data_IF_767318993760
#
_entry.id   IF_767318993760
#
_cell.length_a   1.000
_cell.length_b   1.000
_cell.length_c   1.000
_cell.angle_alpha   90.00
_cell.angle_beta   90.00
_cell.angle_gamma   90.00
#
_symmetry.space_group_name_H-M   'P 1'
#
loop_
_entity.id
_entity.type
_entity.pdbx_description
1 polymer ?
#
# COMPACT_ATOMS: atom_id res chain seq x y z
N UNK A 1 8.72 -23.49 4.05
CA UNK A 1 8.09 -23.08 4.08
C UNK A 1 7.93 -21.98 3.30
N UNK A 2 8.92 -22.01 2.72
CA UNK A 2 8.95 -21.12 1.43
C UNK A 2 8.35 -20.12 1.71
N UNK A 3 8.72 -19.30 0.88
CA UNK A 3 7.67 -18.79 1.49
C UNK A 3 5.92 -18.79 1.20
N UNK A 4 5.98 -20.23 0.35
CA UNK A 4 4.82 -20.53 0.21
C UNK A 4 5.00 -21.34 1.23
N UNK A 5 6.14 -22.18 1.70
CA UNK A 5 6.22 -22.52 2.61
C UNK A 5 6.49 -21.86 3.55
N UNK A 6 7.27 -20.86 3.83
CA UNK A 6 7.68 -20.04 4.24
C UNK A 6 6.37 -19.67 4.74
N UNK A 7 5.20 -19.27 3.45
CA UNK A 7 4.37 -18.83 3.65
C UNK A 7 3.60 -19.66 4.25
N UNK A 8 4.17 -20.94 3.54
CA UNK A 8 3.20 -21.92 3.93
C UNK A 8 3.92 -22.50 5.62
N UNK A 9 5.15 -22.68 5.70
CA UNK A 9 6.00 -23.37 6.70
C UNK A 9 6.25 -22.28 8.15
N UNK A 10 6.95 -21.04 7.24
CA UNK A 10 7.12 -20.13 8.54
C UNK A 10 6.44 -19.57 8.84
N UNK A 11 5.24 -19.22 8.33
CA UNK A 11 4.11 -18.08 8.60
C UNK A 11 3.71 -18.84 9.47
N UNK A 12 3.91 -19.86 10.25
CA UNK A 12 3.04 -20.88 10.79
C UNK A 12 2.82 -20.61 12.18
N UNK A 13 4.20 -19.79 12.40
CA UNK A 13 4.85 -19.19 13.80
C UNK A 13 3.62 -18.28 14.15
N UNK A 14 2.89 -18.18 15.27
CA UNK A 14 1.57 -17.63 15.97
C UNK A 14 2.47 -16.31 15.52
N UNK A 15 3.59 -15.39 15.87
CA UNK A 15 3.62 -14.52 17.12
C UNK A 15 4.21 -13.95 15.60
N UNK A 16 5.19 -14.91 14.61
CA UNK A 16 5.42 -14.01 13.52
C UNK A 16 4.16 -13.53 12.65
N UNK A 17 3.14 -14.47 12.86
CA UNK A 17 2.14 -14.19 11.38
C UNK A 17 1.55 -12.67 12.09
N UNK A 18 1.14 -12.75 13.90
CA UNK A 18 0.63 -11.63 14.20
C UNK A 18 1.43 -10.32 13.98
N UNK A 19 2.70 -10.41 13.64
CA UNK A 19 3.29 -9.05 13.77
C UNK A 19 3.30 -8.53 11.85
N UNK A 20 3.03 -9.50 11.12
CA UNK A 20 3.10 -9.67 10.09
C UNK A 20 1.52 -8.80 9.30
N UNK A 21 0.71 -9.66 10.44
CA UNK A 21 -0.87 -9.39 10.18
C UNK A 21 -0.57 -7.18 10.52
N UNK A 22 -0.08 -7.36 11.67
CA UNK A 22 -0.16 -6.14 11.73
C UNK A 22 0.45 -4.91 11.17
N UNK A 23 1.49 -5.41 10.17
CA UNK A 23 2.31 -4.53 9.38
C UNK A 23 1.34 -4.58 7.90
N UNK A 24 0.75 -5.40 7.68
CA UNK A 24 0.36 -5.69 6.32
C UNK A 24 -0.57 -4.46 5.67
N UNK A 25 -1.50 -3.72 6.76
CA UNK A 25 -2.35 -2.99 6.34
C UNK A 25 -1.25 -1.66 5.31
N UNK A 26 -0.32 -1.07 5.92
CA UNK A 26 0.97 -0.20 5.63
C UNK A 26 1.38 -0.75 4.32
N UNK A 27 1.83 -1.95 4.35
CA UNK A 27 2.62 -2.64 3.43
C UNK A 27 1.79 -2.82 2.23
N UNK A 28 0.35 -3.20 2.24
CA UNK A 28 -0.77 -3.18 0.85
C UNK A 28 -0.59 -1.63 0.57
N UNK A 29 -0.97 -0.98 1.71
CA UNK A 29 -1.15 0.43 0.72
C UNK A 29 0.27 0.85 0.04
N UNK A 30 1.07 1.13 -0.03
CA UNK A 30 2.94 1.27 -0.27
C UNK A 30 2.69 0.45 -1.74
N UNK A 31 2.50 -0.82 -1.24
CA UNK A 31 2.50 -1.83 -3.12
C UNK A 31 1.55 -1.48 -3.87
N UNK A 32 0.29 -1.01 -3.34
CA UNK A 32 -0.91 -0.78 -4.48
C UNK A 32 -0.36 0.52 -5.10
N UNK A 33 0.00 1.76 -4.24
CA UNK A 33 0.56 2.74 -5.01
C UNK A 33 1.48 2.29 -5.93
N UNK A 34 2.49 2.17 -5.23
CA UNK A 34 3.45 1.48 -6.18
C UNK A 34 3.22 1.01 -8.14
N UNK A 35 2.30 0.04 -7.46
CA UNK A 35 2.06 -0.94 -8.93
C UNK A 35 1.06 -0.55 -9.54
N UNK A 36 0.24 0.88 -9.43
CA UNK A 36 -0.80 1.79 -9.52
C UNK A 36 0.15 2.77 -10.75
N UNK A 37 0.95 3.28 -9.96
CA UNK A 37 1.81 4.54 -10.45
C UNK A 37 2.81 4.03 -11.85
N UNK A 38 3.56 2.08 -11.64
CA UNK A 38 3.84 1.66 -12.56
C UNK A 38 3.05 1.28 -13.43
N UNK A 39 2.02 0.67 -13.52
CA UNK A 39 1.28 0.03 -14.52
C UNK A 39 0.62 1.47 -15.37
N UNK A 40 0.92 2.87 -15.06
CA UNK A 40 0.33 3.98 -15.60
C UNK A 40 1.64 4.40 -16.71
N UNK A 41 3.12 4.24 -15.97
CA UNK A 41 3.70 4.41 -16.76
C UNK A 41 4.28 5.87 -16.15
N UNK A 42 3.58 6.37 -15.15
CA UNK A 42 3.53 7.66 -14.75
C UNK A 42 4.97 7.81 -13.49
N UNK A 43 6.29 8.92 -14.11
CA UNK A 43 7.38 8.85 -12.31
C UNK A 43 6.50 9.54 -11.53
N UNK A 44 7.03 9.64 -10.18
CA UNK A 44 6.62 10.38 -8.87
C UNK A 44 6.26 11.81 -9.20
N UNK A 45 7.37 12.22 -10.18
CA UNK A 45 7.07 13.38 -10.27
C UNK A 45 6.06 13.76 -11.48
N UNK A 46 5.73 13.11 -12.30
CA UNK A 46 4.51 13.20 -13.29
C UNK A 46 3.41 13.04 -12.41
N UNK A 47 3.17 11.76 -11.65
CA UNK A 47 2.06 11.92 -10.62
C UNK A 47 1.65 13.17 -9.76
N UNK A 48 3.28 13.48 -9.40
CA UNK A 48 2.71 15.08 -8.35
C UNK A 48 2.25 15.99 -9.17
N UNK A 49 2.29 16.07 -10.53
CA UNK A 49 1.80 17.27 -11.12
C UNK A 49 0.36 16.77 -11.23
N UNK A 50 0.01 15.63 -11.72
CA UNK A 50 -1.40 15.18 -12.22
C UNK A 50 -2.06 15.65 -11.20
N UNK A 51 -1.79 15.02 -9.60
CA UNK A 51 -2.77 15.72 -8.38
C UNK A 51 -2.49 16.54 -8.25
N UNK A 52 -1.33 17.27 -8.07
CA UNK A 52 -1.08 18.18 -7.22
C UNK A 52 -0.59 18.04 -5.68
N UNK A 53 -0.13 16.69 -5.78
CA UNK A 53 0.47 16.17 -4.02
C UNK A 53 1.96 16.59 -4.72
N UNK A 54 2.93 16.89 -3.34
CA UNK A 54 4.64 17.04 -3.83
C UNK A 54 5.23 15.86 -4.13
N UNK A 55 5.49 15.28 -4.96
CA UNK A 55 6.53 14.83 -5.24
C UNK A 55 7.12 13.69 -3.88
N UNK A 56 7.74 15.05 -3.01
CA UNK A 56 8.04 14.37 -1.11
C UNK A 56 7.17 13.43 -0.53
N UNK A 57 6.01 14.17 -0.47
CA UNK A 57 5.13 13.05 -0.13
C UNK A 57 4.45 11.58 -0.55
N UNK A 58 4.65 11.81 -2.10
CA UNK A 58 4.30 10.68 -3.10
C UNK A 58 5.41 9.65 -2.28
N UNK A 59 6.61 10.19 -2.69
CA UNK A 59 7.57 8.98 -2.18
C UNK A 59 7.71 8.50 -0.85
N UNK A 60 6.93 9.82 0.45
CA UNK A 60 7.01 8.93 1.44
C UNK A 60 6.17 7.93 1.66
N UNK A 61 4.83 8.28 1.12
CA UNK A 61 3.76 7.18 0.83
C UNK A 61 4.22 5.79 0.09
N UNK A 62 5.32 5.81 -0.71
CA UNK A 62 5.99 4.43 -1.41
C UNK A 62 7.09 4.09 -0.66
N UNK A 63 7.88 5.10 0.41
CA UNK A 63 8.63 4.17 1.39
C UNK A 63 7.79 4.05 2.68
N UNK A 64 6.89 3.85 3.15
CA UNK A 64 5.91 3.37 4.09
C UNK A 64 5.85 4.76 5.04
N UNK A 65 6.77 5.68 4.82
CA UNK A 65 6.80 6.39 5.74
C UNK A 65 5.46 7.25 5.68
N UNK A 66 4.93 7.65 5.03
CA UNK A 66 3.64 8.33 5.57
C UNK A 66 2.03 8.09 5.76
N UNK A 67 1.47 8.90 6.05
CA UNK A 67 -0.01 8.26 6.40
C UNK A 67 -1.30 9.26 5.71
N UNK A 68 -1.09 9.00 4.49
CA UNK A 68 -2.05 9.92 3.58
C UNK A 68 -3.82 9.42 4.19
N UNK A 69 -4.31 11.33 3.99
CA UNK A 69 -5.83 11.05 4.64
C UNK A 69 -6.15 10.13 3.38
N UNK A 70 -7.82 10.05 3.19
CA UNK A 70 -8.84 9.08 2.59
C UNK A 70 -8.61 10.40 1.13
N UNK A 71 -8.81 11.58 1.67
CA UNK A 71 -8.88 12.73 0.25
C UNK A 71 -7.60 12.31 0.08
N UNK A 72 -6.66 12.34 0.37
CA UNK A 72 -5.33 12.42 -0.71
C UNK A 72 -5.26 10.87 -1.01
N UNK A 73 -5.43 10.24 -0.69
CA UNK A 73 -5.61 8.51 -1.53
C UNK A 73 -6.45 8.61 -2.60
N UNK A 74 -8.06 9.56 -2.63
CA UNK A 74 -8.37 9.84 -3.55
C UNK A 74 -8.17 10.54 -4.74
N UNK A 75 -7.11 11.52 -4.28
CA UNK A 75 -6.63 12.37 -5.74
C UNK A 75 -5.47 11.45 -5.97
N UNK A 76 -4.80 10.49 -5.33
CA UNK A 76 -3.41 9.53 -5.94
C UNK A 76 -4.51 8.88 -6.72
N UNK A 77 -5.47 7.85 -6.50
CA UNK A 77 -6.52 7.50 -7.53
C UNK A 77 -6.78 7.71 -8.82
N UNK A 78 -7.13 9.01 -8.42
CA UNK A 78 -8.10 9.81 -9.79
C UNK A 78 -6.68 10.30 -10.78
N UNK A 79 -5.49 10.95 -10.54
CA UNK A 79 -4.26 10.60 -10.65
C UNK A 79 -3.89 9.28 -11.50
N UNK A 80 -4.34 8.56 -10.97
CA UNK A 80 -4.06 6.98 -11.99
C UNK A 80 -5.07 6.28 -12.92
N UNK A 81 -6.26 7.11 -12.14
CA UNK A 81 -7.38 6.77 -13.12
C UNK A 81 -8.07 5.77 -13.03
N UNK A 82 -7.75 5.63 -11.68
CA UNK A 82 -8.67 4.23 -10.49
C UNK A 82 -9.59 5.16 -9.19
N UNK A 83 -9.80 4.17 -8.80
CA UNK A 83 -10.89 4.80 -7.51
C UNK A 83 -10.08 3.91 -6.04
N UNK A 84 -10.73 4.62 -5.08
CA UNK A 84 -9.95 3.73 -4.04
C UNK A 84 -11.52 3.12 -3.65
N UNK A 85 -10.91 1.97 -2.67
CA UNK A 85 -12.22 1.55 -2.07
C UNK A 85 -11.88 1.15 -0.79
N UNK A 86 -12.01 1.28 0.32
CA UNK A 86 -11.93 0.66 2.01
C UNK A 86 -13.08 -0.05 2.06
N UNK A 87 -12.49 -0.87 3.19
CA UNK A 87 -13.42 -2.01 3.45
C UNK A 87 -13.11 -2.44 4.66
N UNK A 88 -13.76 -3.13 5.53
CA UNK A 88 -13.43 -3.44 6.79
C UNK A 88 -13.42 -4.92 6.71
N UNK A 89 -12.73 -5.60 6.95
CA UNK A 89 -12.52 -7.37 6.93
C UNK A 89 -12.39 -7.72 8.03
N UNK A 90 -12.65 -8.95 8.59
CA UNK A 90 -12.65 -9.67 9.07
C UNK A 90 -11.39 -10.24 10.02
N UNK A 91 -10.89 -10.16 10.99
CA UNK A 91 -9.51 -10.41 11.31
C UNK A 91 -9.55 -12.04 11.29
N UNK A 92 -8.26 -12.42 11.26
CA UNK A 92 -8.26 -13.90 11.47
C UNK A 92 -8.15 -14.57 12.84
N UNK A 93 -7.71 -13.22 13.33
CA UNK A 93 -7.60 -13.84 15.19
C UNK A 93 -8.91 -13.44 15.45
N UNK A 94 -9.28 -13.83 16.70
CA UNK A 94 -10.24 -13.36 17.09
C UNK A 94 -10.40 -11.89 18.43
#
# INVERSE_FOLDING_TARGET
>A
MTFEEFKRGELKKPEVRAEYDALEPEFSLMRALIDARRETGLTQKQLAERTGISQSDISKFENGNGNPSVQTLRRLAAGLGKSVKIEFQPTTRA
#
